data_IF_591381614964
#
_entry.id   IF_591381614964
#
_cell.length_a   1.000
_cell.length_b   1.000
_cell.length_c   1.000
_cell.angle_alpha   90.00
_cell.angle_beta   90.00
_cell.angle_gamma   90.00
#
_symmetry.space_group_name_H-M   'P 1'
#
loop_
_entity.id
_entity.type
_entity.pdbx_description
1 polymer ?
#
# COMPACT_ATOMS: atom_id res chain seq x y z
N UNK A 1 19.37 -4.53 -4.57
CA UNK A 1 19.12 -3.38 -4.79
C UNK A 1 20.08 -2.66 -3.88
N UNK A 2 20.35 -1.71 -3.62
CA UNK A 2 20.99 -0.92 -2.65
C UNK A 2 20.48 0.39 -2.01
N UNK A 3 19.63 0.16 -0.78
CA UNK A 3 18.98 1.57 -0.11
C UNK A 3 19.72 2.24 0.95
N UNK A 4 20.64 2.94 0.48
CA UNK A 4 21.85 3.68 1.33
C UNK A 4 21.07 4.62 2.98
N UNK A 5 19.87 4.64 2.76
CA UNK A 5 18.87 5.40 3.84
C UNK A 5 18.13 5.76 3.92
N UNK A 6 16.84 5.08 4.17
CA UNK A 6 14.93 5.54 4.43
C UNK A 6 14.70 5.46 5.74
N UNK A 7 13.79 7.10 5.63
CA UNK A 7 12.77 6.97 7.01
C UNK A 7 11.74 7.61 6.41
N UNK A 8 11.12 6.40 6.80
CA UNK A 8 9.32 7.17 6.67
C UNK A 8 9.15 7.65 8.00
N UNK A 9 8.66 9.14 8.07
CA UNK A 9 8.14 9.80 9.02
C UNK A 9 6.07 9.72 9.61
N UNK A 10 6.20 9.24 10.78
CA UNK A 10 4.79 9.10 11.30
C UNK A 10 4.03 10.13 10.27
N UNK A 11 2.99 9.73 10.27
CA UNK A 11 1.32 10.67 9.30
C UNK A 11 1.78 11.03 8.23
N UNK A 12 2.91 10.31 7.40
CA UNK A 12 3.09 10.93 5.95
C UNK A 12 2.35 9.76 4.72
N UNK A 13 2.71 10.28 3.63
CA UNK A 13 2.17 9.87 2.30
C UNK A 13 3.72 9.86 1.75
N UNK A 14 4.31 8.76 1.56
CA UNK A 14 5.31 8.79 0.41
C UNK A 14 5.16 7.82 -1.03
N UNK A 15 5.44 8.21 -2.16
CA UNK A 15 5.06 7.89 -3.40
C UNK A 15 6.73 6.71 -3.22
N UNK A 16 6.78 5.47 -3.72
CA UNK A 16 7.73 4.94 -4.55
C UNK A 16 7.59 4.93 -5.92
N UNK A 17 8.02 5.48 -7.17
CA UNK A 17 7.84 4.79 -7.97
C UNK A 17 9.30 4.48 -8.83
N UNK A 18 8.93 3.64 -10.14
CA UNK A 18 10.31 3.35 -10.50
C UNK A 18 9.91 2.38 -11.73
N UNK A 19 10.64 2.04 -12.93
CA UNK A 19 10.35 1.10 -14.20
C UNK A 19 10.09 -0.51 -13.84
N UNK A 20 9.34 -0.88 -14.29
CA UNK A 20 9.26 -2.35 -13.94
C UNK A 20 10.72 -3.12 -13.67
N UNK A 21 10.68 -4.22 -12.94
CA UNK A 21 12.26 -4.66 -12.40
C UNK A 21 13.08 -4.07 -11.47
N UNK A 22 12.59 -2.81 -11.36
CA UNK A 22 13.63 -2.02 -10.42
C UNK A 22 13.38 -2.10 -8.69
N UNK A 23 12.91 -3.41 -8.55
CA UNK A 23 12.89 -3.96 -7.01
C UNK A 23 11.45 -3.33 -5.94
N UNK A 24 10.92 -2.40 -6.34
CA UNK A 24 9.70 -1.88 -5.55
C UNK A 24 8.70 -2.85 -5.02
N UNK A 25 8.48 -3.84 -5.15
CA UNK A 25 8.13 -5.18 -4.80
C UNK A 25 9.30 -5.63 -3.85
N UNK A 26 10.37 -5.78 -4.29
CA UNK A 26 11.45 -6.25 -3.14
C UNK A 26 11.70 -5.33 -2.30
N UNK A 27 11.21 -3.89 -1.72
CA UNK A 27 11.56 -3.16 -1.30
C UNK A 27 10.13 -3.18 -0.18
N UNK A 28 9.40 -3.33 -0.78
CA UNK A 28 8.26 -3.80 -0.14
C UNK A 28 8.28 -5.14 0.92
N UNK A 29 8.43 -5.89 0.35
CA UNK A 29 9.21 -7.18 1.30
C UNK A 29 10.11 -6.94 2.18
N UNK A 30 10.93 -6.53 2.11
CA UNK A 30 11.93 -5.68 3.02
C UNK A 30 11.57 -5.03 4.20
N UNK A 31 10.81 -3.72 3.87
CA UNK A 31 9.80 -3.40 4.96
C UNK A 31 8.47 -3.81 5.90
N UNK A 32 7.94 -4.91 4.70
CA UNK A 32 7.17 -5.50 5.67
C UNK A 32 7.30 -6.95 6.62
N UNK A 33 8.85 -6.91 6.10
CA UNK A 33 9.11 -8.22 6.86
C UNK A 33 8.64 -9.47 6.01
N UNK A 34 8.02 -9.37 5.01
CA UNK A 34 7.39 -11.12 4.36
C UNK A 34 8.66 -11.49 3.86
N UNK A 35 8.60 -12.97 4.51
CA UNK A 35 9.57 -14.04 4.27
C UNK A 35 9.84 -14.14 2.75
N UNK A 36 10.82 -13.97 1.80
CA UNK A 36 10.91 -14.68 0.70
C UNK A 36 12.22 -15.24 0.40
N UNK A 37 12.29 -16.59 -0.20
CA UNK A 37 13.22 -17.43 0.14
C UNK A 37 14.54 -16.95 -0.66
N UNK A 38 14.36 -16.18 -1.98
CA UNK A 38 15.19 -15.71 -2.40
C UNK A 38 15.46 -14.33 -2.24
N UNK A 39 15.50 -13.01 -1.05
CA UNK A 39 15.70 -12.36 -0.84
C UNK A 39 16.23 -12.22 0.08
N UNK A 40 17.80 -11.70 0.38
CA UNK A 40 18.86 -11.37 1.29
C UNK A 40 19.04 -10.14 1.41
N UNK A 41 18.50 -9.65 2.44
CA UNK A 41 18.88 -8.27 3.18
C UNK A 41 20.08 -8.15 3.75
N UNK A 42 20.82 -7.22 3.51
CA UNK A 42 22.20 -7.42 4.26
C UNK A 42 21.85 -5.36 4.59
N UNK A 43 21.70 -5.01 6.16
CA UNK A 43 21.76 -3.95 6.92
C UNK A 43 20.70 -4.02 7.79
N UNK A 44 20.61 -3.04 8.53
CA UNK A 44 19.54 -2.91 9.31
C UNK A 44 17.74 -2.28 8.67
N UNK A 45 16.93 -2.77 8.91
CA UNK A 45 15.15 -2.49 9.12
C UNK A 45 14.67 -2.22 10.18
N UNK A 46 14.52 -1.27 11.33
CA UNK A 46 14.11 -0.54 12.76
C UNK A 46 12.77 -0.21 12.25
N UNK A 47 11.61 -1.24 12.27
CA UNK A 47 10.12 -0.94 12.59
C UNK A 47 9.67 -0.30 13.80
N UNK A 48 8.69 0.29 13.93
CA UNK A 48 7.97 0.50 15.11
C UNK A 48 6.50 0.87 14.59
N UNK A 49 6.12 -0.51 15.31
CA UNK A 49 4.71 -0.55 15.26
C UNK A 49 4.75 -1.60 14.34
N UNK A 50 3.21 -2.24 13.73
CA UNK A 50 2.67 -2.73 12.45
C UNK A 50 2.91 -2.01 11.43
N UNK A 51 2.92 -2.87 10.59
CA UNK A 51 2.97 -2.61 9.16
C UNK A 51 1.70 -3.53 8.02
N UNK A 52 1.02 -2.73 7.93
CA UNK A 52 -0.10 -3.58 6.84
C UNK A 52 0.32 -3.63 5.26
N UNK A 53 0.36 -4.66 4.81
CA UNK A 53 0.53 -4.58 2.65
C UNK A 53 -0.40 -5.06 2.47
N UNK A 54 -0.82 -4.65 1.62
CA UNK A 54 -1.64 -4.69 0.30
C UNK A 54 -1.01 -4.41 -0.68
N UNK A 55 -1.16 -5.81 -1.58
CA UNK A 55 -0.48 -6.39 -2.49
C UNK A 55 -1.21 -6.00 -4.08
N UNK A 56 -0.46 -6.04 -5.07
CA UNK A 56 -1.33 -5.60 -6.13
C UNK A 56 -2.37 -6.57 -6.55
N UNK A 57 -2.27 -7.67 -6.13
CA UNK A 57 -3.00 -9.18 -6.35
C UNK A 57 -4.40 -8.56 -5.40
N UNK A 58 -5.24 -7.73 -5.44
CA UNK A 58 -6.89 -7.39 -4.42
C UNK A 58 -7.61 -8.91 -4.62
N UNK A 59 -7.51 -9.75 -5.40
CA UNK A 59 -8.42 -10.90 -5.25
C UNK A 59 -7.31 -12.01 -4.58
N UNK A 60 -6.28 -12.12 -4.23
CA UNK A 60 -5.87 -12.85 -3.72
C UNK A 60 -5.62 -12.43 -1.85
N UNK A 61 -5.99 -11.13 -1.56
CA UNK A 61 -5.92 -10.39 -0.25
C UNK A 61 -7.47 -10.74 0.30
N UNK A 62 -8.26 -11.16 -0.45
CA UNK A 62 -9.76 -11.59 0.13
C UNK A 62 -9.79 -12.92 -0.32
N UNK A 63 -10.49 -13.69 0.67
CA UNK A 63 -11.12 -14.89 0.19
C UNK A 63 -12.62 -15.00 -0.35
N UNK A 64 -12.14 -15.45 -1.66
CA UNK A 64 -13.66 -15.46 -2.77
C UNK A 64 -14.80 -15.46 -1.87
N UNK A 65 -14.67 -16.90 -1.65
CA UNK A 65 -15.74 -17.73 -0.77
C UNK A 65 -16.85 -17.30 0.98
N UNK A 66 -15.66 -16.32 1.02
CA UNK A 66 -16.32 -15.83 2.75
C UNK A 66 -16.83 -14.21 2.27
N UNK A 67 -18.11 -13.62 2.91
CA UNK A 67 -18.57 -12.09 2.89
C UNK A 67 -17.33 -11.57 3.36
N UNK A 68 -17.20 -9.82 2.76
CA UNK A 68 -16.46 -8.95 3.41
C UNK A 68 -16.51 -8.69 4.39
N UNK A 69 -18.05 -8.32 5.40
CA UNK A 69 -17.55 -7.82 6.54
C UNK A 69 -16.93 -9.01 7.41
N UNK A 70 -17.49 -10.55 7.24
CA UNK A 70 -16.65 -11.56 7.94
C UNK A 70 -14.89 -11.64 8.09
N UNK A 71 -14.58 -11.25 6.70
CA UNK A 71 -13.17 -11.22 6.62
C UNK A 71 -12.68 -9.83 7.49
N UNK A 72 -13.14 -8.73 7.19
CA UNK A 72 -12.75 -7.92 7.88
C UNK A 72 -12.94 -7.93 9.20
N UNK A 73 -13.98 -8.54 9.86
CA UNK A 73 -13.85 -9.03 11.48
C UNK A 73 -12.79 -9.82 12.06
N UNK A 74 -12.19 -10.34 11.14
CA UNK A 74 -11.30 -11.44 11.53
C UNK A 74 -9.74 -10.54 11.99
N UNK A 75 -9.62 -9.45 11.10
CA UNK A 75 -8.67 -8.72 11.67
C UNK A 75 -8.96 -7.55 12.41
N UNK A 76 -10.20 -7.09 12.68
CA UNK A 76 -10.91 -5.83 13.38
C UNK A 76 -10.94 -6.25 14.71
N UNK A 77 -11.25 -7.61 14.96
CA UNK A 77 -11.60 -8.36 16.38
C UNK A 77 -13.08 -8.35 16.31
N UNK A 78 -14.33 -7.81 15.70
CA UNK A 78 -15.48 -7.45 15.81
C UNK A 78 -16.39 -7.27 14.81
N UNK A 79 -17.59 -7.67 14.39
CA UNK A 79 -18.34 -7.02 13.30
C UNK A 79 -18.46 -5.74 13.10
N UNK A 80 -18.31 -5.22 14.21
CA UNK A 80 -19.48 -3.80 14.62
C UNK A 80 -18.16 -3.00 13.86
N UNK A 81 -16.61 -3.09 14.58
CA UNK A 81 -15.69 -2.50 14.17
C UNK A 81 -15.60 -2.39 12.38
N UNK A 82 -15.13 -3.65 12.39
CA UNK A 82 -15.33 -4.18 10.64
C UNK A 82 -16.25 -3.43 9.73
N UNK A 83 -17.97 -2.91 10.48
CA UNK A 83 -18.78 -2.72 9.41
C UNK A 83 -18.19 -0.77 9.32
N UNK A 84 -17.00 -0.57 10.62
CA UNK A 84 -16.94 1.22 10.68
C UNK A 84 -15.87 1.27 9.56
N UNK A 85 -14.93 0.12 9.91
CA UNK A 85 -13.54 0.40 8.83
C UNK A 85 -13.85 -0.19 7.57
N UNK A 86 -15.27 -0.49 6.78
CA UNK A 86 -15.56 -0.64 5.81
C UNK A 86 -16.44 0.76 5.15
N UNK A 87 -17.03 1.39 6.15
CA UNK A 87 -17.61 2.69 6.06
C UNK A 87 -16.28 3.86 6.06
N UNK A 88 -15.35 3.50 6.73
CA UNK A 88 -14.22 4.62 6.65
C UNK A 88 -13.67 4.17 4.86
N UNK A 89 -13.67 3.64 4.39
CA UNK A 89 -13.46 3.14 3.24
C UNK A 89 -14.15 3.47 2.18
N UNK A 90 -15.46 4.02 2.36
CA UNK A 90 -16.07 4.25 1.36
C UNK A 90 -17.09 4.03 1.07
N UNK A 91 -16.95 2.35 1.40
CA UNK A 91 -17.88 1.12 0.87
C UNK A 91 -19.37 1.50 1.68
N UNK A 92 -20.70 1.82 0.92
CA UNK A 92 -22.02 1.64 1.97
C UNK A 92 -22.52 0.30 1.72
N UNK A 93 -23.35 0.44 3.37
CA UNK A 93 -23.88 -0.72 4.25
C UNK A 93 -24.41 -2.05 3.14
N UNK A 94 -25.11 -1.64 2.27
CA UNK A 94 -25.43 -2.66 1.61
C UNK A 94 -24.27 -3.75 1.20
N UNK A 95 -23.10 -3.62 0.75
CA UNK A 95 -21.81 -3.84 0.08
C UNK A 95 -21.06 -4.95 1.28
N UNK A 96 -21.32 -4.77 2.65
CA UNK A 96 -20.74 -5.39 3.36
C UNK A 96 -21.01 -6.95 3.62
N UNK A 97 -22.11 -7.36 3.55
CA UNK A 97 -22.55 -8.40 3.54
C UNK A 97 -22.26 -9.43 1.76
N UNK A 98 -21.76 -8.79 1.13
CA UNK A 98 -21.29 -9.26 -0.47
C UNK A 98 -20.00 -10.17 -0.28
N UNK A 99 -20.06 -10.87 -0.82
CA UNK A 99 -18.77 -11.45 -1.43
C UNK A 99 -17.88 -10.81 -2.40
N UNK A 100 -16.46 -10.88 -2.14
CA UNK A 100 -15.54 -10.30 -3.36
C UNK A 100 -15.57 -10.00 -4.62
N UNK A 101 -16.27 -11.45 -5.23
CA UNK A 101 -16.55 -11.25 -6.83
C UNK A 101 -18.25 -10.43 -7.24
N UNK A 102 -18.78 -10.22 -5.89
CA UNK A 102 -19.79 -9.82 -6.09
C UNK A 102 -19.51 -7.81 -6.13
N UNK A 103 -18.60 -7.46 -5.77
CA UNK A 103 -17.91 -6.19 -5.82
C UNK A 103 -17.22 -5.20 -7.25
N UNK A 104 -17.35 -4.62 -7.12
CA UNK A 104 -16.69 -3.82 -8.64
C UNK A 104 -14.96 -3.93 -8.14
N UNK A 105 -13.89 -3.74 -9.02
CA UNK A 105 -12.44 -3.64 -8.71
C UNK A 105 -11.99 -2.63 -7.70
N UNK A 106 -12.30 -1.23 -7.70
CA UNK A 106 -12.04 -0.21 -6.55
C UNK A 106 -13.39 -0.63 -5.64
N UNK A 107 -14.19 -0.68 -5.72
CA UNK A 107 -15.27 -1.72 -4.08
C UNK A 107 -14.24 -2.60 -3.71
N UNK A 108 -13.38 -3.54 -4.19
CA UNK A 108 -12.92 -4.65 -3.79
C UNK A 108 -11.46 -4.28 -3.08
N UNK A 109 -11.13 -3.48 -3.57
CA UNK A 109 -9.60 -2.56 -3.26
C UNK A 109 -10.01 -1.88 -1.96
N UNK A 110 -11.00 -1.01 -1.90
CA UNK A 110 -11.27 -0.50 -0.86
C UNK A 110 -11.67 -1.37 0.26
N UNK A 111 -12.42 -3.00 0.12
CA UNK A 111 -12.79 -3.72 1.08
C UNK A 111 -11.10 -4.80 1.63
N UNK A 112 -10.15 -4.36 0.56
CA UNK A 112 -8.45 -5.16 1.03
C UNK A 112 -7.54 -4.05 1.74
N UNK A 113 -8.47 -2.32 1.60
CA UNK A 113 -7.75 -1.88 2.52
C UNK A 113 -7.95 -1.53 3.53
N UNK A 114 -9.57 -1.71 3.69
CA UNK A 114 -10.46 -2.14 5.32
C UNK A 114 -9.56 -3.52 6.04
N UNK A 115 -9.76 -4.52 5.38
CA UNK A 115 -9.07 -5.66 5.92
C UNK A 115 -7.43 -5.14 6.64
N UNK A 116 -6.96 -5.02 6.01
CA UNK A 116 -5.45 -4.35 6.67
C UNK A 116 -5.58 -3.27 7.56
N UNK A 117 -6.57 -2.37 7.26
CA UNK A 117 -6.78 -1.79 8.87
C UNK A 117 -7.47 -2.24 10.31
N UNK A 118 -8.01 -3.42 9.65
CA UNK A 118 -8.27 -4.10 11.30
C UNK A 118 -6.99 -4.64 11.73
N UNK A 119 -5.89 -4.72 11.56
CA UNK A 119 -4.71 -5.22 12.36
C UNK A 119 -4.27 -3.84 12.82
N UNK A 120 -4.90 -2.50 12.91
CA UNK A 120 -4.45 -1.27 12.85
C UNK A 120 -2.91 -0.92 12.99
N UNK A 121 -2.27 -1.08 11.72
CA UNK A 121 -1.18 -0.88 11.20
C UNK A 121 -0.72 0.64 11.32
N UNK A 122 0.45 0.62 11.75
CA UNK A 122 0.94 2.25 11.94
C UNK A 122 2.13 3.01 10.13
N UNK A 123 2.14 1.93 9.82
CA UNK A 123 2.30 1.70 8.23
C UNK A 123 1.47 1.42 7.55
N UNK A 124 0.85 1.37 6.46
CA UNK A 124 0.16 0.72 5.57
C UNK A 124 1.38 1.05 4.02
N UNK A 125 1.51 -0.08 3.41
CA UNK A 125 2.53 -0.31 1.99
C UNK A 125 1.49 -0.64 1.20
N UNK A 126 1.41 -0.03 0.23
CA UNK A 126 0.68 0.15 -0.80
C UNK A 126 1.01 -0.45 -1.99
N UNK A 127 1.00 -1.66 -2.44
CA UNK A 127 1.83 -2.59 -3.94
C UNK A 127 1.15 -2.32 -5.01
N UNK A 128 0.90 -1.28 -5.87
CA UNK A 128 0.61 -1.42 -7.13
C UNK A 128 -1.16 -1.38 -7.21
N UNK A 129 -1.63 -0.80 -6.05
CA UNK A 129 -3.17 -1.30 -5.63
C UNK A 129 -4.12 -0.53 -6.87
N UNK A 130 -3.51 0.48 -7.67
CA UNK A 130 -4.29 0.77 -8.34
C UNK A 130 -4.12 0.63 -10.00
N UNK A 131 -3.45 -0.14 -10.04
CA UNK A 131 -3.04 -0.44 -11.43
C UNK A 131 -3.93 -1.49 -12.31
N UNK A 132 -4.94 -1.77 -11.68
CA UNK A 132 -6.36 -2.68 -12.60
C UNK A 132 -6.94 -2.00 -12.50
N UNK A 133 -7.14 -1.16 -12.17
CA UNK A 133 -8.69 -0.02 -11.73
C UNK A 133 -8.77 1.17 -12.85
N UNK A 134 -9.97 1.31 -13.09
CA UNK A 134 -10.31 2.47 -14.45
C UNK A 134 -9.63 3.53 -13.92
N UNK A 135 -9.72 5.18 -14.22
CA UNK A 135 -9.31 5.78 -13.78
C UNK A 135 -10.77 6.57 -12.47
N UNK A 136 -11.99 6.48 -12.73
CA UNK A 136 -12.86 7.25 -11.56
C UNK A 136 -12.41 6.08 -9.90
N UNK A 137 -12.13 4.62 -10.14
CA UNK A 137 -11.70 3.89 -9.38
C UNK A 137 -10.55 4.12 -8.74
N UNK A 138 -9.47 4.37 -9.62
CA UNK A 138 -8.75 4.96 -8.71
C UNK A 138 -8.45 6.38 -8.27
N UNK A 139 -8.93 7.50 -8.34
CA UNK A 139 -9.73 8.42 -7.59
C UNK A 139 -10.07 8.26 -6.44
N UNK A 140 -11.05 7.53 -6.26
CA UNK A 140 -11.59 6.75 -5.70
C UNK A 140 -10.63 6.32 -4.26
N UNK A 141 -9.89 5.21 -5.08
CA UNK A 141 -8.87 4.87 -3.97
C UNK A 141 -7.78 5.71 -3.39
N UNK A 142 -7.40 6.80 -4.47
CA UNK A 142 -6.71 8.19 -3.98
C UNK A 142 -7.30 8.53 -2.85
N UNK A 143 -8.25 8.90 -3.21
CA UNK A 143 -9.19 10.09 -2.14
C UNK A 143 -8.95 9.17 -0.91
N UNK A 144 -9.16 7.95 -0.30
CA UNK A 144 -9.91 6.96 1.01
C UNK A 144 -8.00 7.16 1.10
N UNK A 145 -7.35 6.64 0.42
CA UNK A 145 -5.77 6.49 1.27
C UNK A 145 -5.43 8.00 2.23
N UNK A 146 -5.34 8.86 1.24
CA UNK A 146 -5.72 10.34 1.49
C UNK A 146 -6.35 10.73 3.07
N UNK A 147 -8.00 10.40 3.12
CA UNK A 147 -8.67 10.70 4.03
C UNK A 147 -8.02 10.14 5.42
N UNK A 148 -7.74 8.51 4.92
CA UNK A 148 -6.89 7.60 6.23
C UNK A 148 -5.78 8.51 6.85
N UNK A 149 -5.01 8.89 6.19
CA UNK A 149 -3.70 9.84 7.27
C UNK A 149 -4.07 10.73 7.46
N UNK A 150 -4.97 11.15 6.69
CA UNK A 150 -5.69 12.95 7.41
C UNK A 150 -6.29 12.99 8.27
N UNK A 151 -6.75 11.81 8.95
CA UNK A 151 -7.64 11.07 10.05
C UNK A 151 -7.39 10.75 11.13
N UNK A 152 -6.26 9.93 10.28
CA UNK A 152 -5.52 9.14 11.38
C UNK A 152 -4.96 9.78 12.77
N UNK A 153 -5.84 9.58 14.02
CA UNK A 153 -5.15 9.87 15.55
C UNK A 153 -3.78 9.63 15.66
N UNK A 154 -3.46 8.62 15.15
CA UNK A 154 -2.52 7.35 15.63
C UNK A 154 -1.02 7.40 14.91
N UNK A 155 -1.24 8.84 13.88
CA UNK A 155 -0.21 9.07 12.94
C UNK A 155 0.27 7.89 11.94
N UNK A 156 -0.62 7.03 11.05
CA UNK A 156 -0.48 6.15 10.35
C UNK A 156 0.12 6.79 9.07
N UNK A 157 1.15 5.84 8.18
CA UNK A 157 1.70 6.59 7.37
C UNK A 157 1.44 5.67 6.61
N UNK A 158 1.69 5.90 5.17
CA UNK A 158 1.49 5.30 3.95
C UNK A 158 2.58 5.63 2.97
N UNK A 159 3.41 4.39 2.83
CA UNK A 159 3.68 4.20 0.87
C UNK A 159 2.94 3.46 0.24
N UNK A 160 2.91 4.22 -1.00
CA UNK A 160 2.81 3.67 -2.50
C UNK A 160 2.91 3.64 -2.99
N UNK A 161 3.11 2.38 -3.63
CA UNK A 161 3.84 2.31 -4.76
C UNK A 161 3.38 1.95 -6.07
N UNK A 162 4.08 2.70 -7.45
CA UNK A 162 3.04 2.54 -8.14
C UNK A 162 4.03 2.97 -9.33
N UNK A 163 3.78 2.61 -10.84
CA UNK A 163 3.93 3.42 -11.97
C UNK A 163 3.19 4.20 -12.54
N UNK A 164 2.07 4.40 -12.31
CA UNK A 164 1.34 5.43 -12.23
C UNK A 164 1.40 6.96 -11.95
N UNK A 165 2.32 7.42 -12.29
CA UNK A 165 3.12 9.14 -12.16
C UNK A 165 1.74 9.95 -11.13
N UNK A 166 0.93 9.96 -12.33
CA UNK A 166 -0.59 10.57 -11.94
C UNK A 166 -1.06 10.44 -10.63
N UNK A 167 -1.71 9.24 -10.55
CA UNK A 167 -2.00 8.85 -8.96
C UNK A 167 -1.12 9.03 -7.89
N UNK A 168 0.24 8.80 -8.42
CA UNK A 168 1.53 8.78 -6.92
C UNK A 168 1.16 10.07 -6.51
N UNK A 169 1.49 11.45 -7.73
CA UNK A 169 1.77 12.71 -7.75
C UNK A 169 0.36 13.24 -6.77
N UNK A 170 -0.90 12.84 -7.02
CA UNK A 170 -1.96 12.94 -7.08
C UNK A 170 -2.45 12.79 -5.05
N UNK A 171 -1.44 11.76 -5.00
CA UNK A 171 -1.93 11.12 -3.38
C UNK A 171 -0.23 11.61 -2.19
N UNK A 172 0.58 11.65 -3.16
CA UNK A 172 1.96 12.05 -1.91
C UNK A 172 3.03 13.09 -2.52
N UNK A 173 2.93 13.94 -1.34
CA UNK A 173 3.87 14.75 -0.95
C UNK A 173 5.48 14.48 -1.66
N UNK A 174 5.56 13.27 -1.16
CA UNK A 174 7.30 12.60 -1.05
C UNK A 174 7.28 11.35 -2.07
N UNK A 175 8.43 11.72 -2.52
CA UNK A 175 8.50 10.28 -3.80
C UNK A 175 9.78 9.98 -3.15
N UNK A 176 9.99 8.73 -3.54
CA UNK A 176 11.51 7.70 -3.59
C UNK A 176 11.18 7.47 -5.29
N UNK A 177 12.29 7.40 -5.72
CA UNK A 177 12.60 6.84 -7.26
C UNK A 177 13.36 5.93 -6.87
N UNK A 178 13.34 4.56 -7.59
CA UNK A 178 13.86 3.54 -7.37
C UNK A 178 14.39 3.59 -9.13
N UNK A 179 16.06 3.84 -9.15
CA UNK A 179 16.57 3.31 -10.51
C UNK A 179 16.85 2.21 -10.79
N UNK A 180 17.08 1.26 -12.21
CA UNK A 180 17.31 0.01 -12.77
C UNK A 180 18.81 0.21 -12.20
N UNK A 181 19.62 -0.66 -12.23
CA UNK A 181 20.83 -0.82 -11.92
C UNK A 181 21.60 -0.77 -13.30
N UNK A 182 22.48 -0.03 -13.44
CA UNK A 182 23.01 -0.16 -14.48
C UNK A 182 24.04 -1.08 -14.89
N UNK A 183 23.50 -1.16 -15.89
CA UNK A 183 23.66 -3.21 -16.49
C UNK A 183 25.09 -3.53 -16.26
N UNK A 184 25.90 -3.33 -14.92
CA UNK A 184 27.26 -4.57 -14.91
C UNK A 184 26.68 -5.42 -13.80
N UNK A 185 27.47 -6.59 -13.99
CA UNK A 185 27.39 -8.04 -13.24
C UNK A 185 27.59 -7.80 -11.67
N UNK A 186 27.75 -6.71 -11.58
CA UNK A 186 28.36 -6.85 -9.98
C UNK A 186 27.39 -5.27 -9.14
N UNK A 187 26.64 -4.59 -10.46
CA UNK A 187 26.03 -3.17 -9.55
C UNK A 187 24.44 -3.45 -9.06
N UNK A 188 24.04 -3.17 -7.75
CA UNK A 188 22.68 -3.68 -7.46
C UNK A 188 21.77 -2.13 -7.57
N UNK A 189 20.74 -2.44 -7.82
CA UNK A 189 20.01 -1.41 -8.12
C UNK A 189 20.06 -0.07 -7.14
N UNK A 190 20.13 1.06 -7.31
CA UNK A 190 20.26 1.91 -6.51
C UNK A 190 18.95 2.66 -6.07
N UNK A 191 18.80 2.75 -4.75
CA UNK A 191 17.43 4.03 -4.78
C UNK A 191 17.72 5.18 -4.08
N UNK A 192 17.33 6.14 -5.39
CA UNK A 192 17.54 7.40 -5.15
C UNK A 192 16.37 8.28 -3.97
N UNK A 193 16.82 9.17 -3.42
CA UNK A 193 15.51 9.51 -2.80
C UNK A 193 15.52 11.05 -2.73
N UNK A 194 14.66 11.57 -3.33
CA UNK A 194 14.14 12.39 -3.44
C UNK A 194 12.71 13.20 -2.58
N UNK A 195 13.31 14.57 -2.10
CA UNK A 195 12.05 14.82 -1.15
C UNK A 195 11.12 15.59 -1.80
N UNK A 196 10.94 16.01 -3.11
CA UNK A 196 9.75 16.58 -3.79
C UNK A 196 9.76 15.87 -5.39
N UNK A 197 8.56 16.49 -5.86
CA UNK A 197 8.60 15.91 -7.27
C UNK A 197 8.93 16.69 -8.21
N UNK A 198 9.40 18.04 -7.64
CA UNK A 198 10.61 19.11 -8.61
C UNK A 198 11.75 18.90 -9.14
N UNK A 199 12.46 17.99 -8.58
CA UNK A 199 13.47 17.17 -8.50
C UNK A 199 13.52 15.90 -9.71
N UNK A 200 12.05 15.55 -10.32
CA UNK A 200 12.18 14.45 -10.81
C UNK A 200 11.76 14.41 -12.59
N UNK A 201 12.69 16.01 -12.59
CA UNK A 201 12.47 16.60 -14.01
C UNK A 201 13.72 15.89 -15.10
#
# INVERSE_FOLDING_TARGET
>A
MIVPELTINPGTLTAVIGPSGSGKTTLTHAIGNIPVETLHCVGTVERRGRVGVISQDSFGALNPLQRVDKQVALTAGSIETAHELLAQVSLTPELFSRYPLELSGGQRQRAAIAFALGARPQLLLCDEVTSALDPIATAEVVRTLRELVTDSRDGMSIVFISHDLGAAKALCPDVITLEPAAYSATTAATAIFRKNWDDYS
#
